data_IF_655538569160
#
_entry.id   IF_655538569160
#
_cell.length_a   1.000
_cell.length_b   1.000
_cell.length_c   1.000
_cell.angle_alpha   90.00
_cell.angle_beta   90.00
_cell.angle_gamma   90.00
#
_symmetry.space_group_name_H-M   'P 1'
#
loop_
_entity.id
_entity.type
_entity.pdbx_description
1 polymer ?
#
# COMPACT_ATOMS: atom_id res chain seq x y z
N UNK A 1 16.27 -33.36 50.76
CA UNK A 1 14.88 -32.64 49.57
C UNK A 1 15.34 -32.88 47.90
N UNK A 2 15.08 -33.80 47.05
CA UNK A 2 15.68 -34.17 46.48
C UNK A 2 14.18 -33.69 45.34
N UNK A 3 14.54 -32.59 44.44
CA UNK A 3 13.89 -32.06 43.05
C UNK A 3 14.36 -33.00 42.07
N UNK A 4 13.20 -33.95 42.01
CA UNK A 4 13.41 -35.01 40.73
C UNK A 4 13.29 -34.69 39.42
N UNK A 5 15.17 -35.23 39.06
CA UNK A 5 15.34 -34.29 37.12
C UNK A 5 13.82 -34.09 36.34
N UNK A 6 12.69 -35.42 36.25
CA UNK A 6 12.06 -35.55 35.17
C UNK A 6 11.06 -34.02 35.09
N UNK A 7 10.89 -33.32 36.29
CA UNK A 7 10.31 -32.32 36.13
C UNK A 7 10.98 -30.88 35.59
N UNK A 8 11.90 -30.78 35.99
CA UNK A 8 13.36 -29.90 34.83
C UNK A 8 13.22 -30.03 33.41
N UNK A 9 13.10 -30.67 32.76
CA UNK A 9 13.65 -31.61 31.55
C UNK A 9 11.86 -31.25 30.69
N UNK A 10 10.76 -31.96 31.81
CA UNK A 10 9.64 -31.19 31.14
C UNK A 10 8.96 -29.36 31.14
N UNK A 11 9.75 -28.93 31.78
CA UNK A 11 9.16 -27.35 32.01
C UNK A 11 10.07 -26.48 30.87
N UNK A 12 11.56 -27.12 30.48
CA UNK A 12 12.67 -26.63 29.02
C UNK A 12 11.41 -27.02 28.29
N UNK A 13 10.88 -28.72 27.86
CA UNK A 13 9.81 -28.43 26.99
C UNK A 13 8.71 -28.08 26.56
N UNK A 14 8.09 -27.53 27.86
CA UNK A 14 6.74 -26.17 27.67
C UNK A 14 7.27 -25.11 27.09
N UNK A 15 8.63 -24.78 27.63
CA UNK A 15 9.31 -23.59 27.45
C UNK A 15 9.55 -23.34 25.72
N UNK A 16 9.94 -24.45 25.20
CA UNK A 16 10.65 -24.50 23.95
C UNK A 16 9.69 -24.61 23.04
N UNK A 17 8.39 -25.68 23.47
CA UNK A 17 6.79 -25.28 22.84
C UNK A 17 6.52 -24.53 22.57
N UNK A 18 5.85 -23.72 23.74
CA UNK A 18 5.56 -22.31 23.45
C UNK A 18 6.06 -21.21 22.79
N UNK A 19 7.50 -21.09 23.02
CA UNK A 19 8.53 -20.07 21.98
C UNK A 19 7.89 -20.40 20.57
N UNK A 20 8.17 -22.04 20.21
CA UNK A 20 8.10 -22.37 18.65
C UNK A 20 5.98 -22.21 17.79
N UNK A 21 5.75 -22.54 18.96
CA UNK A 21 4.49 -22.26 18.67
C UNK A 21 4.06 -20.64 18.43
N UNK A 22 4.41 -19.76 19.12
CA UNK A 22 4.83 -18.11 19.24
C UNK A 22 5.32 -17.98 17.72
N UNK A 23 6.29 -18.25 17.43
CA UNK A 23 7.31 -17.95 16.58
C UNK A 23 6.32 -18.24 15.33
N UNK A 24 5.65 -19.45 14.82
CA UNK A 24 5.26 -19.72 13.57
C UNK A 24 3.88 -18.66 13.65
N UNK A 25 2.68 -18.25 14.98
CA UNK A 25 1.80 -17.60 14.95
C UNK A 25 2.23 -15.89 14.43
N UNK A 26 3.68 -15.36 14.80
CA UNK A 26 3.80 -14.23 14.65
C UNK A 26 4.29 -14.28 12.63
N UNK A 27 4.75 -15.50 12.89
CA UNK A 27 5.66 -15.51 11.06
C UNK A 27 4.19 -15.27 10.03
N UNK A 28 3.07 -16.14 10.33
CA UNK A 28 1.74 -16.17 9.27
C UNK A 28 1.74 -14.95 9.19
N UNK A 29 1.02 -13.88 10.83
CA UNK A 29 0.35 -12.54 10.75
C UNK A 29 1.44 -11.75 9.56
N UNK A 30 2.78 -11.55 9.88
CA UNK A 30 3.47 -11.05 9.05
C UNK A 30 3.62 -11.08 7.45
N UNK A 31 3.78 -12.37 7.31
CA UNK A 31 3.50 -12.42 5.50
C UNK A 31 1.67 -11.99 5.21
N UNK A 32 0.70 -12.54 5.83
CA UNK A 32 -0.66 -12.01 5.64
C UNK A 32 -0.74 -10.41 5.12
N UNK A 33 -0.02 -9.58 6.16
CA UNK A 33 -0.18 -8.22 6.05
C UNK A 33 0.53 -7.54 4.81
N UNK A 34 2.15 -8.46 4.32
CA UNK A 34 2.65 -8.40 3.23
C UNK A 34 2.02 -8.77 2.11
N UNK A 35 1.36 -10.06 1.93
CA UNK A 35 0.49 -10.25 1.07
C UNK A 35 -0.57 -9.12 0.63
N UNK A 36 -1.18 -8.77 1.90
CA UNK A 36 -2.64 -7.55 1.28
C UNK A 36 -1.76 -6.46 0.47
N UNK A 37 -0.91 -5.84 1.24
CA UNK A 37 -0.10 -4.27 0.70
C UNK A 37 -0.17 -4.71 -0.89
N UNK A 38 0.71 -5.84 -1.59
CA UNK A 38 0.95 -6.34 -2.63
C UNK A 38 -0.06 -6.01 -3.26
N UNK A 39 -1.40 -7.38 -2.84
CA UNK A 39 -2.84 -7.25 -3.59
C UNK A 39 -3.39 -5.39 -3.61
N UNK A 40 -3.07 -4.96 -2.61
CA UNK A 40 -3.71 -3.14 -3.35
C UNK A 40 -2.69 -2.43 -3.97
N UNK A 41 -1.57 -3.04 -3.92
CA UNK A 41 -1.03 -2.21 -4.98
C UNK A 41 -1.50 -2.65 -6.75
N UNK A 42 -0.95 -3.53 -6.47
CA UNK A 42 -1.93 -4.49 -8.19
C UNK A 42 -3.11 -3.85 -8.34
N UNK A 43 -4.12 -4.20 -7.58
CA UNK A 43 -5.06 -3.09 -7.96
C UNK A 43 -5.25 -1.55 -8.04
N UNK A 44 -4.66 -0.91 -7.32
CA UNK A 44 -4.45 0.71 -7.38
C UNK A 44 -3.73 0.50 -9.21
N UNK A 45 -2.53 -0.35 -9.31
CA UNK A 45 -2.25 -0.11 -10.87
C UNK A 45 -3.73 -0.28 -12.17
N UNK A 46 -4.30 -1.35 -11.64
CA UNK A 46 -5.01 -1.98 -12.53
C UNK A 46 -6.32 -0.60 -12.68
N UNK A 47 -6.51 0.04 -11.69
CA UNK A 47 -7.73 1.24 -11.42
C UNK A 47 -7.07 2.41 -12.11
N UNK A 48 -5.75 2.52 -12.06
CA UNK A 48 -4.63 3.62 -13.21
C UNK A 48 -5.08 3.12 -14.53
N UNK A 49 -4.77 2.08 -14.79
CA UNK A 49 -4.63 1.63 -16.25
C UNK A 49 -6.65 2.02 -17.15
N UNK A 50 -6.96 1.54 -16.27
CA UNK A 50 -8.46 2.04 -16.40
C UNK A 50 -8.77 3.23 -16.78
N UNK A 51 -8.31 4.34 -15.58
CA UNK A 51 -8.35 5.66 -16.05
C UNK A 51 -7.39 5.97 -17.16
N UNK A 52 -6.34 5.67 -17.38
CA UNK A 52 -5.45 5.90 -18.91
C UNK A 52 -6.05 5.62 -19.97
N UNK A 53 -6.29 4.34 -19.98
CA UNK A 53 -7.57 3.64 -21.20
C UNK A 53 -8.69 4.25 -21.68
N UNK A 54 -9.29 4.47 -20.42
CA UNK A 54 -10.64 5.60 -20.96
C UNK A 54 -10.27 6.74 -21.25
N UNK A 55 -9.03 7.48 -20.94
CA UNK A 55 -8.68 8.89 -21.81
C UNK A 55 -8.06 8.52 -23.38
N UNK A 56 -7.58 7.83 -23.04
CA UNK A 56 -6.80 7.29 -24.43
C UNK A 56 -7.64 6.61 -25.31
N UNK A 57 -9.04 6.18 -25.20
CA UNK A 57 -10.01 5.32 -25.88
C UNK A 57 -10.68 6.35 -26.10
N UNK A 58 -11.50 7.48 -25.37
CA UNK A 58 -12.75 8.56 -25.10
C UNK A 58 -13.79 7.90 -24.41
N UNK A 59 -13.51 6.93 -23.55
CA UNK A 59 -14.33 6.19 -23.10
C UNK A 59 -14.56 6.46 -21.51
N UNK A 60 -15.35 7.46 -21.15
CA UNK A 60 -15.38 7.72 -19.90
C UNK A 60 -15.84 7.65 -18.76
N UNK A 61 -16.83 6.14 -19.22
CA UNK A 61 -17.41 5.40 -18.49
C UNK A 61 -16.44 4.29 -17.37
N UNK A 62 -15.39 4.30 -18.55
CA UNK A 62 -14.19 3.77 -17.95
C UNK A 62 -13.08 4.51 -16.93
N UNK A 63 -13.21 6.14 -17.44
CA UNK A 63 -12.65 6.79 -16.20
C UNK A 63 -13.16 7.07 -14.70
N UNK A 64 -14.64 6.91 -15.06
CA UNK A 64 -15.41 6.76 -13.66
C UNK A 64 -15.04 5.84 -12.99
N UNK A 65 -15.02 4.49 -13.62
CA UNK A 65 -14.94 3.26 -12.73
C UNK A 65 -13.48 3.28 -12.36
N UNK A 66 -12.76 3.60 -13.29
CA UNK A 66 -10.84 3.67 -12.77
C UNK A 66 -10.67 4.47 -11.79
N UNK A 67 -11.87 5.43 -11.82
CA UNK A 67 -11.75 6.53 -10.07
C UNK A 67 -12.31 6.21 -9.04
N UNK A 68 -13.62 5.49 -9.46
CA UNK A 68 -14.34 4.84 -8.16
C UNK A 68 -13.41 3.58 -7.72
N UNK A 69 -13.30 3.19 -7.95
CA UNK A 69 -12.17 1.87 -7.92
C UNK A 69 -10.66 1.78 -6.89
N UNK A 70 -10.32 3.16 -7.35
CA UNK A 70 -9.03 3.75 -7.15
C UNK A 70 -9.04 4.55 -5.79
N UNK A 71 -10.50 5.18 -5.72
CA UNK A 71 -10.65 5.68 -4.32
C UNK A 71 -11.18 4.49 -3.62
N UNK A 72 -11.39 3.57 -3.32
CA UNK A 72 -11.68 2.46 -2.62
C UNK A 72 -10.19 1.91 -2.05
N UNK A 73 -9.71 1.12 -3.54
CA UNK A 73 -8.27 0.50 -2.64
C UNK A 73 -7.29 1.92 -2.05
N UNK A 74 -7.23 2.95 -3.03
CA UNK A 74 -6.26 3.81 -2.15
C UNK A 74 -6.37 4.05 -0.53
N UNK A 75 -8.29 4.11 -0.11
CA UNK A 75 -8.39 4.40 1.44
C UNK A 75 -8.05 3.09 1.75
N UNK A 76 -8.29 1.65 1.19
CA UNK A 76 -7.34 0.46 1.88
C UNK A 76 -6.07 0.71 2.20
N UNK A 77 -4.90 1.25 1.14
CA UNK A 77 -3.64 1.66 0.98
C UNK A 77 -3.35 2.65 2.45
N UNK A 78 -4.19 3.48 2.65
CA UNK A 78 -4.08 4.32 3.65
C UNK A 78 -4.62 3.38 5.29
N UNK A 79 -5.12 2.92 5.35
CA UNK A 79 -4.97 2.25 6.88
C UNK A 79 -3.78 1.41 7.24
N UNK A 80 -2.55 1.44 6.23
CA UNK A 80 -1.64 0.78 6.53
C UNK A 80 -0.79 1.74 7.30
N UNK A 81 0.33 1.33 8.25
CA UNK A 81 1.46 2.14 8.39
C UNK A 81 2.53 1.62 7.72
N UNK A 82 2.69 2.75 6.85
CA UNK A 82 3.81 2.59 5.61
C UNK A 82 5.36 2.07 6.25
N UNK A 83 5.21 2.90 7.30
CA UNK A 83 6.81 2.47 8.23
C UNK A 83 7.05 1.10 8.19
N UNK A 84 6.08 -0.16 8.02
CA UNK A 84 6.43 -1.11 8.75
C UNK A 84 6.75 -2.02 7.22
N UNK A 85 7.09 -1.15 6.22
CA UNK A 85 7.14 -1.64 4.70
C UNK A 85 8.37 -0.55 4.39
N UNK A 86 9.08 0.09 4.85
CA UNK A 86 10.27 0.74 4.24
C UNK A 86 11.47 0.00 5.53
N UNK A 87 12.52 0.05 4.37
CA UNK A 87 13.98 -0.56 5.01
C UNK A 87 14.65 0.63 5.87
N UNK A 88 15.87 0.35 6.80
CA UNK A 88 16.01 1.10 7.25
C UNK A 88 16.98 2.41 6.56
N UNK A 89 16.95 2.00 4.82
CA UNK A 89 17.75 3.48 4.25
C UNK A 89 16.89 3.78 3.82
N UNK A 90 15.36 3.87 4.15
CA UNK A 90 14.43 4.65 3.38
C UNK A 90 13.03 5.10 4.37
N UNK A 91 13.18 5.07 6.06
CA UNK A 91 12.81 5.18 6.81
C UNK A 91 12.65 6.75 7.19
N UNK A 92 13.65 7.26 6.89
CA UNK A 92 13.73 8.62 6.86
C UNK A 92 12.63 9.51 6.00
N UNK A 93 12.25 8.90 4.67
CA UNK A 93 11.75 9.35 3.86
C UNK A 93 10.04 9.37 4.39
N UNK A 94 9.53 8.77 5.30
CA UNK A 94 8.32 8.33 5.81
C UNK A 94 7.51 9.82 5.85
N UNK A 95 7.57 10.89 6.42
CA UNK A 95 6.73 12.04 6.12
C UNK A 95 7.14 12.40 4.72
N UNK A 96 7.81 12.23 3.32
CA UNK A 96 7.94 12.35 2.19
C UNK A 96 6.35 11.81 1.61
N UNK A 97 6.66 10.42 2.31
CA UNK A 97 6.10 9.27 1.65
C UNK A 97 4.39 10.15 1.74
N UNK A 98 4.09 10.02 3.45
CA UNK A 98 2.70 10.45 3.56
C UNK A 98 2.34 11.53 2.81
N UNK A 99 3.30 12.59 2.05
CA UNK A 99 2.86 13.72 1.67
C UNK A 99 2.24 13.43 0.59
N UNK A 100 3.08 12.76 -0.67
CA UNK A 100 2.84 11.77 -1.38
C UNK A 100 1.48 11.00 -1.79
N UNK A 101 1.10 10.59 -0.56
CA UNK A 101 -0.18 10.05 -0.53
C UNK A 101 -1.37 11.06 -0.09
N UNK A 102 -1.16 11.80 0.55
CA UNK A 102 -2.25 12.85 0.80
C UNK A 102 -2.05 13.62 -0.70
N UNK A 103 -1.35 14.00 -1.17
CA UNK A 103 -1.53 14.78 -2.60
C UNK A 103 -1.99 14.26 -3.84
N UNK A 104 -2.33 12.88 -3.35
CA UNK A 104 -3.21 12.02 -4.55
C UNK A 104 -4.62 11.93 -4.32
N UNK A 105 -4.52 12.11 -2.98
CA UNK A 105 -6.21 12.33 -2.83
C UNK A 105 -7.12 13.80 -3.12
N UNK A 106 -6.11 14.73 -3.27
CA UNK A 106 -5.88 16.41 -3.63
C UNK A 106 -6.16 16.08 -5.24
N UNK A 107 -5.31 15.58 -6.34
CA UNK A 107 -5.32 15.30 -7.31
C UNK A 107 -6.52 14.76 -7.92
N UNK A 108 -7.01 13.49 -7.11
CA UNK A 108 -8.20 12.63 -7.73
C UNK A 108 -9.51 13.57 -7.54
N UNK A 109 -9.90 14.72 -6.89
CA UNK A 109 -10.89 15.57 -6.04
C UNK A 109 -10.64 16.50 -7.28
N UNK A 110 -9.60 16.82 -7.92
CA UNK A 110 -9.49 18.13 -8.86
C UNK A 110 -9.82 17.06 -10.24
N UNK A 111 -9.43 16.22 -10.70
CA UNK A 111 -9.65 15.11 -11.29
C UNK A 111 -11.74 14.55 -11.46
N UNK A 112 -12.39 14.48 -10.50
CA UNK A 112 -13.29 14.31 -10.67
C UNK A 112 -14.24 15.83 -10.49
N UNK A 113 -13.65 16.85 -10.12
CA UNK A 113 -14.02 17.89 -10.08
C UNK A 113 -14.01 18.76 -11.71
N UNK A 114 -12.78 18.50 -12.37
CA UNK A 114 -12.82 18.40 -13.79
C UNK A 114 -13.21 17.87 -15.02
N UNK A 115 -13.52 16.66 -14.49
CA UNK A 115 -14.46 15.66 -15.15
C UNK A 115 -16.19 16.14 -14.64
N UNK A 116 -16.20 16.68 -13.80
CA UNK A 116 -18.20 17.13 -13.57
C UNK A 116 -18.37 18.59 -14.50
N UNK A 117 -16.82 19.13 -14.48
CA UNK A 117 -17.08 20.22 -15.91
C UNK A 117 -17.16 20.36 -17.11
N UNK A 118 -16.57 19.06 -17.11
CA UNK A 118 -16.29 18.22 -18.90
C UNK A 118 -15.36 18.67 -19.68
N UNK A 119 -14.49 19.34 -18.09
CA UNK A 119 -12.67 20.03 -18.68
C UNK A 119 -12.04 18.57 -19.17
N UNK A 120 -12.24 17.96 -19.62
CA UNK A 120 -11.37 16.82 -20.01
C UNK A 120 -9.86 16.69 -20.22
N UNK A 121 -9.55 17.81 -20.51
CA UNK A 121 -7.69 17.93 -20.31
C UNK A 121 -7.01 18.48 -19.24
N UNK A 122 -7.99 19.02 -18.23
CA UNK A 122 -7.37 19.55 -17.30
C UNK A 122 -7.81 18.04 -16.36
N UNK A 123 -8.81 17.39 -16.58
CA UNK A 123 -8.71 16.04 -15.58
C UNK A 123 -7.84 15.59 -15.82
N UNK A 124 -7.38 15.03 -17.47
CA UNK A 124 -6.24 14.21 -17.66
C UNK A 124 -5.05 14.80 -16.97
N UNK A 125 -4.64 15.98 -17.12
CA UNK A 125 -3.71 16.60 -16.38
C UNK A 125 -3.54 16.50 -14.51
N UNK A 126 -4.72 16.42 -14.30
CA UNK A 126 -4.78 15.97 -12.47
C UNK A 126 -4.51 14.30 -12.37
N UNK A 127 -4.81 13.69 -13.28
CA UNK A 127 -4.54 12.09 -13.48
C UNK A 127 -2.68 12.01 -13.61
N UNK A 128 -2.73 12.51 -14.57
CA UNK A 128 -0.85 12.94 -14.77
C UNK A 128 -0.36 13.14 -13.14
N UNK A 129 -0.56 13.92 -12.71
CA UNK A 129 -0.21 14.23 -11.33
C UNK A 129 -0.58 13.02 -10.16
N UNK A 130 -1.60 11.98 -10.44
CA UNK A 130 -1.30 11.13 -9.42
C UNK A 130 -0.38 10.43 -10.09
N UNK A 131 -0.67 9.56 -11.34
CA UNK A 131 0.04 8.86 -11.12
C UNK A 131 2.10 9.45 -11.44
N UNK A 132 1.82 10.79 -11.44
CA UNK A 132 3.67 11.91 -11.01
C UNK A 132 3.99 11.11 -9.35
N UNK A 133 2.42 10.83 -8.86
CA UNK A 133 3.62 11.14 -7.06
C UNK A 133 3.23 9.51 -6.64
N UNK A 134 2.40 8.30 -7.67
CA UNK A 134 3.12 7.56 -7.36
C UNK A 134 4.22 6.94 -7.89
N UNK A 135 4.47 7.20 -8.55
CA UNK A 135 5.58 7.40 -9.47
C UNK A 135 6.93 7.80 -8.08
N UNK A 136 6.96 8.81 -7.44
CA UNK A 136 7.54 9.66 -6.49
C UNK A 136 8.08 8.56 -5.40
N UNK A 137 6.46 7.72 -4.94
CA UNK A 137 6.39 6.93 -3.92
C UNK A 137 7.67 5.78 -4.05
N UNK A 138 7.22 5.26 -5.60
CA UNK A 138 8.33 4.27 -6.19
C UNK A 138 9.99 4.30 -6.60
N UNK A 139 9.73 5.39 -6.58
CA UNK A 139 11.28 5.78 -7.25
C UNK A 139 12.29 6.22 -5.01
N UNK A 140 11.78 6.49 -4.60
CA UNK A 140 12.16 6.28 -2.97
C UNK A 140 12.37 5.23 -2.48
N UNK A 141 10.98 4.15 -2.62
CA UNK A 141 10.86 3.12 -1.76
C UNK A 141 11.94 1.71 -2.79
N UNK A 142 11.91 2.10 -4.20
CA UNK A 142 12.91 1.19 -5.16
C UNK A 142 14.28 1.57 -5.67
N UNK A 143 14.75 2.84 -4.88
CA UNK A 143 15.77 3.07 -4.90
C UNK A 143 16.54 3.61 -6.38
N UNK A 144 15.20 4.46 -6.83
CA UNK A 144 15.81 4.70 -8.70
C UNK A 144 16.00 6.21 -8.53
N UNK A 145 16.91 7.05 -7.24
CA UNK A 145 16.92 7.95 -7.11
C UNK A 145 18.37 8.09 -6.74
N UNK A 146 19.10 6.79 -6.56
CA UNK A 146 20.41 6.82 -6.57
C UNK A 146 21.86 7.34 -6.92
#
# INVERSE_FOLDING_TARGET
MRLSHTNFSHFFWQIFATFALFVVLFSSAAHSAESNIVEIMQKLQYDSDLIQKGFSLNRFELVREGITRHKVDFDALRRFNIEVFLTKNNLNYAPIIYSFINNIVEERTSLEYFLSKNQKMKAYEAFQKINHRCMQCHALTRGWSK
#
